data_IF_355504735198
#
_entry.id   IF_355504735198
#
_cell.length_a   1.000
_cell.length_b   1.000
_cell.length_c   1.000
_cell.angle_alpha   90.00
_cell.angle_beta   90.00
_cell.angle_gamma   90.00
#
_symmetry.space_group_name_H-M   'P 1'
#
loop_
_entity.id
_entity.type
_entity.pdbx_description
1 polymer ?
#
# COMPACT_ATOMS: atom_id res chain seq x y z
N UNK A 1 -48.89 3.60 -24.48
CA UNK A 1 -48.09 4.57 -24.17
C UNK A 1 -46.58 3.65 -24.22
N UNK A 2 -46.06 3.29 -25.56
CA UNK A 2 -44.77 2.45 -25.45
C UNK A 2 -43.72 2.81 -25.19
N UNK A 3 -42.66 2.26 -24.48
CA UNK A 3 -41.86 3.17 -23.70
C UNK A 3 -40.84 2.47 -25.60
N UNK A 4 -41.14 3.20 -26.35
CA UNK A 4 -39.77 3.08 -27.05
C UNK A 4 -38.76 4.05 -27.26
N UNK A 5 -37.83 4.51 -26.76
CA UNK A 5 -36.92 5.01 -26.66
C UNK A 5 -35.57 4.53 -25.66
N UNK A 6 -35.64 3.53 -25.18
CA UNK A 6 -34.70 3.04 -24.06
C UNK A 6 -33.39 2.97 -25.38
N UNK A 7 -32.64 3.94 -25.94
CA UNK A 7 -31.41 3.97 -26.13
C UNK A 7 -30.32 2.69 -25.77
N UNK A 8 -29.92 2.16 -26.31
CA UNK A 8 -28.88 1.60 -25.46
C UNK A 8 -27.67 1.95 -25.14
N UNK A 9 -27.49 1.83 -24.05
CA UNK A 9 -26.69 2.54 -23.05
C UNK A 9 -25.08 2.52 -23.98
N UNK A 10 -24.96 3.52 -24.60
CA UNK A 10 -23.70 3.94 -24.89
C UNK A 10 -22.88 3.83 -24.24
N UNK A 11 -21.90 2.67 -24.05
CA UNK A 11 -20.66 2.50 -23.67
C UNK A 11 -19.53 3.68 -23.61
N UNK A 12 -19.45 4.13 -22.24
CA UNK A 12 -18.47 5.02 -21.76
C UNK A 12 -16.91 4.94 -22.12
N UNK A 13 -16.02 6.00 -22.08
CA UNK A 13 -14.85 5.42 -22.53
C UNK A 13 -13.83 5.71 -21.58
N UNK A 14 -13.26 5.23 -21.27
CA UNK A 14 -11.94 5.20 -20.21
C UNK A 14 -10.39 5.49 -20.65
N UNK A 15 -9.77 5.64 -20.04
CA UNK A 15 -7.91 6.05 -20.17
C UNK A 15 -7.48 4.86 -20.70
N UNK A 16 -6.42 5.00 -22.20
CA UNK A 16 -6.02 3.61 -22.83
C UNK A 16 -5.36 2.91 -21.65
N UNK A 17 -4.23 3.51 -20.36
CA UNK A 17 -3.59 2.86 -19.30
C UNK A 17 -4.17 2.40 -18.45
N UNK A 18 -5.28 2.51 -18.54
CA UNK A 18 -6.60 1.61 -17.58
C UNK A 18 -6.93 0.36 -18.18
N UNK A 19 -7.24 0.26 -19.15
CA UNK A 19 -7.79 -0.62 -20.34
C UNK A 19 -6.37 -1.25 -20.47
N UNK A 20 -5.61 -1.14 -20.79
CA UNK A 20 -3.97 -1.58 -20.50
C UNK A 20 -3.98 -2.42 -19.30
N UNK A 21 -4.21 -1.79 -18.03
CA UNK A 21 -4.24 -2.35 -16.95
C UNK A 21 -5.21 -3.45 -16.52
N UNK A 22 -6.24 -3.08 -16.95
CA UNK A 22 -7.61 -4.25 -16.99
C UNK A 22 -6.85 -5.45 -17.85
N UNK A 23 -6.41 -5.27 -18.63
CA UNK A 23 -6.27 -6.44 -19.63
C UNK A 23 -5.10 -7.39 -19.01
N UNK A 24 -3.84 -6.96 -18.25
CA UNK A 24 -3.09 -7.33 -17.31
C UNK A 24 -3.23 -8.01 -15.97
N UNK A 25 -3.83 -7.61 -15.49
CA UNK A 25 -4.71 -7.94 -14.34
C UNK A 25 -5.38 -9.41 -14.94
N UNK A 26 -6.40 -9.02 -15.78
CA UNK A 26 -7.39 -10.80 -16.49
C UNK A 26 -6.43 -11.77 -16.53
N UNK A 27 -4.89 -11.10 -17.68
CA UNK A 27 -4.49 -12.14 -17.63
C UNK A 27 -3.66 -13.08 -16.38
N UNK A 28 -3.02 -11.64 -15.75
CA UNK A 28 -2.14 -12.41 -14.51
C UNK A 28 -3.04 -13.42 -13.79
N UNK A 29 -4.11 -12.89 -13.36
CA UNK A 29 -4.99 -13.65 -12.45
C UNK A 29 -5.40 -15.03 -13.33
N UNK A 30 -5.49 -15.38 -14.38
CA UNK A 30 -5.49 -16.51 -15.06
C UNK A 30 -4.59 -17.16 -14.68
N UNK A 31 -3.30 -16.77 -14.91
CA UNK A 31 -1.89 -17.62 -14.65
C UNK A 31 -1.58 -18.01 -13.57
N UNK A 32 -1.77 -17.39 -12.55
CA UNK A 32 -2.25 -17.67 -11.02
C UNK A 32 -3.70 -18.60 -10.76
N UNK A 33 -4.17 -19.01 -11.80
CA UNK A 33 -5.35 -19.87 -11.48
C UNK A 33 -6.78 -19.40 -11.08
N UNK A 34 -7.01 -18.39 -10.76
CA UNK A 34 -7.98 -17.43 -10.50
C UNK A 34 -9.13 -17.09 -11.61
N UNK A 35 -8.98 -18.24 -12.36
CA UNK A 35 -9.85 -17.70 -13.36
C UNK A 35 -11.52 -17.17 -13.06
N UNK A 36 -12.38 -17.49 -12.10
CA UNK A 36 -13.37 -16.31 -11.72
C UNK A 36 -13.63 -15.51 -11.17
N UNK A 37 -12.00 -15.08 -10.66
CA UNK A 37 -11.91 -14.00 -10.10
C UNK A 37 -11.58 -12.53 -11.83
N UNK A 38 -10.53 -13.57 -12.43
CA UNK A 38 -10.49 -12.47 -14.05
C UNK A 38 -11.90 -12.55 -14.44
N UNK A 39 -13.14 -13.40 -14.43
CA UNK A 39 -14.13 -12.98 -15.31
C UNK A 39 -14.71 -12.35 -14.49
N UNK A 40 -15.32 -12.38 -12.76
CA UNK A 40 -15.55 -11.02 -12.39
C UNK A 40 -15.06 -9.65 -12.64
N UNK A 41 -13.76 -9.56 -12.70
CA UNK A 41 -13.34 -8.13 -13.40
C UNK A 41 -14.06 -7.86 -14.42
N UNK A 42 -14.27 -8.85 -15.83
CA UNK A 42 -14.57 -8.41 -16.85
C UNK A 42 -15.93 -7.91 -17.13
N UNK A 43 -16.72 -8.57 -16.02
CA UNK A 43 -18.38 -8.28 -15.75
C UNK A 43 -18.32 -6.69 -15.34
N UNK A 44 -17.85 -6.78 -14.10
CA UNK A 44 -17.61 -5.71 -12.93
C UNK A 44 -16.69 -4.34 -14.35
N UNK A 45 -16.17 -4.32 -14.86
CA UNK A 45 -15.52 -3.13 -16.35
C UNK A 45 -16.61 -2.72 -17.17
N UNK A 46 -17.42 -3.85 -17.35
CA UNK A 46 -18.29 -3.68 -17.97
C UNK A 46 -19.57 -3.00 -17.66
N UNK A 47 -20.10 -3.83 -16.35
CA UNK A 47 -20.90 -2.64 -15.91
C UNK A 47 -20.91 -1.37 -15.42
N UNK A 48 -19.43 -1.17 -15.20
CA UNK A 48 -19.01 -0.04 -14.87
C UNK A 48 -18.91 1.35 -16.21
N UNK A 49 -18.63 0.80 -17.42
CA UNK A 49 -18.70 1.32 -18.75
C UNK A 49 -20.26 1.60 -19.09
N UNK A 50 -20.88 0.97 -18.83
CA UNK A 50 -22.59 1.03 -19.40
C UNK A 50 -23.77 1.20 -17.99
N UNK A 51 -22.78 1.82 -17.16
CA UNK A 51 -24.17 2.23 -16.11
C UNK A 51 -23.59 3.53 -15.62
N UNK A 52 -22.34 3.98 -16.00
CA UNK A 52 -21.89 5.35 -15.07
C UNK A 52 -22.56 5.99 -16.27
N UNK A 53 -22.86 7.47 -15.94
CA UNK A 53 -23.36 8.71 -16.19
C UNK A 53 -22.44 9.69 -17.19
N UNK A 54 -21.22 9.23 -16.86
CA UNK A 54 -19.98 9.75 -17.55
C UNK A 54 -18.80 9.60 -17.34
N UNK A 55 -18.03 9.72 -18.31
CA UNK A 55 -16.71 9.08 -18.38
C UNK A 55 -16.04 9.24 -17.68
N UNK A 56 -15.78 10.23 -16.83
CA UNK A 56 -15.06 10.64 -15.33
C UNK A 56 -15.32 9.23 -14.14
N UNK A 57 -17.27 9.13 -14.22
CA UNK A 57 -17.32 8.45 -13.32
C UNK A 57 -16.95 6.67 -13.51
N UNK A 58 -16.85 6.52 -15.25
CA UNK A 58 -16.45 4.89 -15.53
C UNK A 58 -14.95 4.66 -15.11
N UNK A 59 -14.06 6.24 -15.78
CA UNK A 59 -12.86 5.94 -15.22
C UNK A 59 -12.31 5.62 -13.34
N UNK A 60 -13.47 6.28 -12.83
CA UNK A 60 -13.23 6.31 -10.83
C UNK A 60 -13.40 5.14 -10.52
N UNK A 61 -14.80 4.15 -10.92
CA UNK A 61 -14.84 2.88 -11.09
C UNK A 61 -14.01 2.06 -11.34
N UNK A 62 -13.72 1.69 -12.23
CA UNK A 62 -12.77 1.39 -13.37
C UNK A 62 -11.52 1.49 -12.40
N UNK A 63 -10.82 2.59 -11.71
CA UNK A 63 -9.56 2.20 -10.88
C UNK A 63 -10.11 1.81 -9.52
N UNK A 64 -11.34 1.56 -9.21
CA UNK A 64 -11.71 1.09 -8.34
C UNK A 64 -11.71 -0.46 -7.87
N UNK A 65 -11.88 -1.31 -9.38
CA UNK A 65 -12.05 -2.27 -9.65
C UNK A 65 -10.61 -2.74 -9.90
N UNK A 66 -9.42 -1.68 -10.48
CA UNK A 66 -8.11 -2.25 -10.46
C UNK A 66 -7.30 -2.58 -9.32
N UNK A 67 -7.23 -1.45 -8.18
CA UNK A 67 -7.34 -1.78 -7.12
C UNK A 67 -7.49 -2.80 -6.14
N UNK A 68 -9.04 -3.15 -6.43
CA UNK A 68 -9.37 -4.26 -5.48
C UNK A 68 -8.99 -5.74 -6.38
N UNK A 69 -8.81 -5.69 -7.23
CA UNK A 69 -7.86 -6.72 -8.23
C UNK A 69 -6.37 -7.05 -7.75
N UNK A 70 -5.80 -5.62 -8.18
CA UNK A 70 -4.41 -6.13 -7.70
C UNK A 70 -4.22 -6.25 -6.08
N UNK A 71 -5.07 -6.23 -5.30
CA UNK A 71 -5.01 -6.48 -3.97
C UNK A 71 -5.17 -8.15 -4.09
N UNK A 72 -5.93 -8.66 -4.94
CA UNK A 72 -6.27 -10.02 -4.71
C UNK A 72 -5.27 -10.87 -5.45
N UNK A 73 -4.86 -10.57 -6.61
CA UNK A 73 -3.69 -10.72 -7.33
C UNK A 73 -2.34 -10.76 -6.21
N UNK A 74 -1.98 -9.94 -5.49
CA UNK A 74 -1.05 -9.48 -4.61
C UNK A 74 -1.18 -10.64 -3.69
N UNK A 75 -2.01 -11.43 -3.28
CA UNK A 75 -2.01 -12.38 -2.10
C UNK A 75 -2.27 -14.01 -2.73
N UNK A 76 -2.41 -14.24 -4.37
CA UNK A 76 -2.14 -14.75 -5.24
C UNK A 76 -0.76 -15.62 -5.17
N UNK A 77 -0.12 -14.20 -5.75
CA UNK A 77 1.38 -13.88 -6.01
C UNK A 77 2.42 -14.63 -5.09
N UNK A 78 1.63 -14.33 -3.76
CA UNK A 78 2.56 -14.29 -2.35
C UNK A 78 3.21 -12.94 -2.09
N UNK A 79 3.63 -12.00 -3.04
CA UNK A 79 3.95 -10.66 -2.89
C UNK A 79 3.39 -10.05 -1.73
N UNK A 80 1.92 -9.81 -1.05
CA UNK A 80 1.20 -9.58 -0.06
C UNK A 80 2.04 -10.19 1.36
N UNK A 81 2.27 -11.36 1.25
CA UNK A 81 3.17 -12.07 2.56
C UNK A 81 4.54 -11.60 2.49
N UNK A 82 5.34 -11.62 1.48
CA UNK A 82 6.42 -11.09 1.22
C UNK A 82 6.97 -9.30 1.73
N UNK A 83 5.57 -8.69 1.16
CA UNK A 83 5.74 -7.57 1.74
C UNK A 83 5.36 -7.10 3.53
N UNK A 84 4.33 -8.15 3.70
CA UNK A 84 4.46 -7.92 5.39
C UNK A 84 5.35 -8.57 6.43
N UNK A 85 6.66 -9.56 5.78
CA UNK A 85 7.41 -10.20 6.03
C UNK A 85 8.44 -9.05 6.51
N UNK A 86 8.68 -8.11 4.85
CA UNK A 86 9.67 -7.21 5.31
C UNK A 86 9.09 -6.37 6.12
N UNK A 87 7.89 -5.59 6.59
CA UNK A 87 7.54 -5.02 7.19
C UNK A 87 7.76 -5.16 8.34
N UNK A 88 7.15 -6.48 9.22
CA UNK A 88 7.79 -7.09 10.40
C UNK A 88 9.24 -6.62 10.73
N UNK A 89 10.10 -7.63 9.71
CA UNK A 89 11.94 -7.36 9.79
C UNK A 89 12.13 -5.87 10.39
N UNK A 90 11.94 -4.51 9.10
CA UNK A 90 11.61 -3.06 9.31
C UNK A 90 11.26 -2.77 11.18
N UNK A 91 10.15 -3.16 11.48
CA UNK A 91 10.02 -2.79 13.01
C UNK A 91 10.62 -3.64 13.78
N UNK A 92 11.28 -5.00 13.78
CA UNK A 92 12.28 -5.47 14.34
C UNK A 92 13.54 -4.54 14.58
N UNK A 93 13.94 -4.63 13.33
CA UNK A 93 15.31 -3.27 12.99
C UNK A 93 15.25 -2.53 13.97
N UNK A 94 14.15 -1.39 13.65
CA UNK A 94 13.86 -0.34 14.50
C UNK A 94 13.56 -0.47 15.94
N UNK A 95 13.19 -1.62 16.12
CA UNK A 95 13.13 -1.75 17.80
C UNK A 95 14.68 -2.35 17.91
N UNK A 96 15.00 -3.18 17.77
CA UNK A 96 16.20 -3.23 17.89
C UNK A 96 17.41 -2.12 18.28
N UNK A 97 17.21 -1.07 17.36
CA UNK A 97 18.09 0.13 16.87
C UNK A 97 17.49 1.42 18.42
N UNK A 98 16.52 0.88 18.51
CA UNK A 98 15.84 1.71 19.69
C UNK A 98 16.20 0.93 21.37
N UNK A 99 16.09 -0.15 21.32
CA UNK A 99 16.84 -0.80 22.53
C UNK A 99 18.47 -0.49 22.57
N UNK A 100 18.99 -0.55 21.81
CA UNK A 100 20.37 -0.35 21.63
C UNK A 100 20.88 1.29 22.29
N UNK A 101 20.24 2.00 21.70
CA UNK A 101 20.18 3.39 22.00
C UNK A 101 19.82 3.57 23.24
N UNK A 102 18.70 3.02 24.29
CA UNK A 102 18.41 2.84 25.63
C UNK A 102 19.44 2.19 26.02
N UNK A 103 20.13 0.76 25.82
CA UNK A 103 21.07 0.20 26.55
C UNK A 103 22.16 0.87 26.73
N UNK A 104 22.61 1.96 25.64
CA UNK A 104 23.47 2.19 25.55
C UNK A 104 23.49 4.12 26.68
N UNK A 105 22.36 4.71 26.44
CA UNK A 105 21.72 5.56 27.64
C UNK A 105 21.96 5.07 29.04
N UNK A 106 21.78 4.08 29.30
CA UNK A 106 21.82 3.23 30.70
C UNK A 106 23.31 2.74 30.74
N UNK A 107 23.99 2.28 30.17
CA UNK A 107 25.36 2.77 30.38
C UNK A 107 26.13 3.94 30.56
N UNK A 108 25.77 4.90 30.62
CA UNK A 108 26.12 6.17 30.66
C UNK A 108 25.77 6.90 32.09
N UNK A 109 25.43 5.59 33.04
CA UNK A 109 25.34 5.93 34.20
C UNK A 109 25.87 5.55 35.39
N UNK A 110 27.02 5.75 35.38
CA UNK A 110 27.58 5.28 36.59
C UNK A 110 29.23 5.64 36.13
N UNK A 111 30.02 6.47 36.97
CA UNK A 111 29.55 7.53 38.09
C UNK A 111 30.27 8.87 38.29
N UNK A 112 29.29 9.92 38.33
CA UNK A 112 29.96 10.86 38.66
C UNK A 112 29.78 11.19 40.06
N UNK A 113 30.71 10.40 40.82
CA UNK A 113 30.67 10.16 42.63
C UNK A 113 31.58 11.97 42.57
N UNK A 114 31.08 12.67 43.44
CA UNK A 114 31.85 14.01 43.82
C UNK A 114 33.26 13.68 44.57
N UNK A 115 33.88 14.74 44.35
CA UNK A 115 34.52 15.16 45.45
C UNK A 115 34.69 16.69 44.93
N UNK A 116 34.09 17.51 46.16
CA UNK A 116 34.68 18.69 46.29
C UNK A 116 36.06 18.67 46.93
N UNK A 117 37.03 19.33 46.42
CA UNK A 117 38.50 19.75 47.35
C UNK A 117 38.68 21.19 47.06
N UNK A 118 38.27 22.46 47.80
CA UNK A 118 38.57 23.78 47.53
C UNK A 118 39.70 23.35 48.34
N UNK A 119 41.29 23.96 47.84
CA UNK A 119 41.68 24.41 49.09
C UNK A 119 42.46 25.64 47.76
N UNK A 120 42.55 26.70 48.58
CA UNK A 120 43.40 28.19 48.53
C UNK A 120 44.82 27.63 48.98
N UNK A 121 45.55 28.23 47.47
CA UNK A 121 47.12 28.85 48.63
C UNK A 121 47.65 29.79 47.37
N UNK A 122 47.87 30.79 47.88
CA UNK A 122 48.42 32.04 46.99
C UNK A 122 49.94 31.80 46.78
N UNK A 123 50.78 32.65 45.78
CA UNK A 123 51.50 33.65 46.04
C UNK A 123 52.04 34.22 44.81
N UNK A 124 51.70 35.62 44.86
CA UNK A 124 52.84 37.01 44.16
C UNK A 124 54.41 36.47 43.90
N UNK A 125 54.59 37.05 42.69
CA UNK A 125 55.70 37.65 42.19
C UNK A 125 55.43 37.41 40.72
#
# INVERSE_FOLDING_TARGET
MNSADALEPIPRSIAPDQELAILKLILDLRSLGDVDGSKKIRRRVREALLKSSDDSEAMSKVDDIIRRGKRTQSKLDGSYEERQRLKRKRREEDLAAASRLVDVEAGSGEDSEGSASTEEDGTEE
#
